data_IF_467430491856
#
_entry.id   IF_467430491856
#
_cell.length_a   1.000
_cell.length_b   1.000
_cell.length_c   1.000
_cell.angle_alpha   90.00
_cell.angle_beta   90.00
_cell.angle_gamma   90.00
#
_symmetry.space_group_name_H-M   'P 1'
#
loop_
_entity.id
_entity.type
_entity.pdbx_description
1 polymer ?
#
# COMPACT_ATOMS: atom_id res chain seq x y z
N UNK A 1 25.00 -25.14 -15.71
CA UNK A 1 23.88 -23.62 -15.89
C UNK A 1 24.74 -22.65 -14.83
N UNK A 2 25.30 -21.82 -15.26
CA UNK A 2 26.34 -20.29 -14.53
C UNK A 2 24.82 -19.68 -14.65
N UNK A 3 24.61 -19.60 -13.22
CA UNK A 3 24.17 -18.26 -12.56
C UNK A 3 24.37 -16.77 -13.32
N UNK A 4 23.94 -15.52 -13.46
CA UNK A 4 24.19 -14.31 -13.60
C UNK A 4 25.36 -14.28 -12.74
N UNK A 5 26.70 -13.95 -13.48
CA UNK A 5 27.91 -13.15 -12.71
C UNK A 5 27.58 -11.99 -11.91
N UNK A 6 27.88 -11.87 -10.57
CA UNK A 6 28.58 -10.62 -9.86
C UNK A 6 28.29 -9.20 -11.27
N UNK A 7 29.31 -9.60 -11.63
CA UNK A 7 29.23 -7.96 -13.13
C UNK A 7 27.88 -7.73 -13.64
N UNK A 8 27.15 -9.27 -14.06
CA UNK A 8 25.90 -9.33 -14.64
C UNK A 8 25.00 -8.53 -13.60
N UNK A 9 24.70 -9.06 -12.38
CA UNK A 9 23.99 -8.22 -11.24
C UNK A 9 24.19 -6.50 -11.52
N UNK A 10 25.33 -6.48 -11.09
CA UNK A 10 25.85 -4.78 -10.86
C UNK A 10 25.37 -4.08 -12.52
N UNK A 11 25.93 -4.29 -13.28
CA UNK A 11 25.54 -3.40 -15.02
C UNK A 11 23.65 -3.52 -14.94
N UNK A 12 22.75 -4.47 -14.15
CA UNK A 12 21.47 -4.51 -14.33
C UNK A 12 21.13 -3.55 -13.27
N UNK A 13 21.55 -3.67 -12.08
CA UNK A 13 21.00 -2.79 -10.66
C UNK A 13 21.57 -1.23 -11.30
N UNK A 14 22.94 -0.75 -12.06
CA UNK A 14 23.32 0.49 -12.34
C UNK A 14 22.55 1.03 -13.42
N UNK A 15 22.25 0.21 -14.40
CA UNK A 15 21.83 0.66 -15.82
C UNK A 15 20.11 0.58 -15.87
N UNK A 16 19.43 -0.44 -15.20
CA UNK A 16 18.11 -0.62 -15.19
C UNK A 16 17.31 -0.13 -13.80
N UNK A 17 18.04 -0.46 -12.49
CA UNK A 17 17.51 -0.09 -11.21
C UNK A 17 17.64 1.12 -10.71
N UNK A 18 18.95 1.76 -10.95
CA UNK A 18 18.81 2.73 -10.38
C UNK A 18 18.70 4.04 -11.14
N UNK A 19 18.57 4.15 -12.96
CA UNK A 19 18.01 5.32 -13.02
C UNK A 19 16.40 5.22 -13.02
N UNK A 20 15.71 4.17 -12.84
CA UNK A 20 14.77 4.11 -12.85
C UNK A 20 13.76 4.97 -11.36
N UNK A 21 14.74 4.43 -10.14
CA UNK A 21 14.68 5.08 -8.78
C UNK A 21 14.96 6.27 -9.10
N UNK A 22 15.69 6.98 -9.45
CA UNK A 22 15.60 8.54 -10.32
C UNK A 22 14.77 9.08 -10.67
N UNK A 23 14.18 8.21 -11.74
CA UNK A 23 12.84 8.97 -12.64
C UNK A 23 12.23 8.88 -11.62
N UNK A 24 11.74 7.88 -10.32
CA UNK A 24 10.48 7.73 -9.85
C UNK A 24 10.80 8.58 -8.63
N UNK A 25 12.09 8.75 -8.55
CA UNK A 25 11.61 9.70 -7.13
C UNK A 25 11.86 11.07 -7.10
N UNK A 26 12.37 11.33 -8.63
CA UNK A 26 11.84 12.70 -9.11
C UNK A 26 10.96 12.92 -9.18
N UNK A 27 9.69 11.91 -9.59
CA UNK A 27 7.82 12.27 -10.43
C UNK A 27 7.71 12.65 -8.61
N UNK A 28 8.14 11.25 -7.75
CA UNK A 28 7.36 11.56 -6.39
C UNK A 28 7.53 13.30 -5.69
N UNK A 29 8.79 13.85 -5.96
CA UNK A 29 9.26 15.20 -5.03
C UNK A 29 8.15 15.72 -5.89
N UNK A 30 7.64 16.04 -7.27
CA UNK A 30 7.33 16.66 -8.16
C UNK A 30 5.74 16.62 -7.88
N UNK A 31 4.84 15.46 -7.43
CA UNK A 31 3.73 15.27 -7.21
C UNK A 31 3.60 15.61 -6.09
N UNK A 32 4.59 15.29 -4.87
CA UNK A 32 4.34 15.73 -3.39
C UNK A 32 3.92 17.59 -3.14
N UNK A 33 4.80 18.46 -4.17
CA UNK A 33 4.74 19.52 -4.29
C UNK A 33 3.69 19.87 -4.64
N UNK A 34 3.10 19.42 -5.64
CA UNK A 34 1.71 19.57 -6.47
C UNK A 34 0.29 19.19 -5.50
N UNK A 35 0.69 18.18 -4.29
CA UNK A 35 -0.62 17.46 -3.60
C UNK A 35 -0.53 18.10 -2.24
N UNK A 36 0.68 18.59 -1.84
CA UNK A 36 0.69 19.74 -0.75
C UNK A 36 0.09 20.44 -1.02
N UNK A 37 -0.20 21.10 -2.19
CA UNK A 37 -0.42 23.01 -2.08
C UNK A 37 -1.76 22.28 -2.48
N UNK A 38 -2.78 21.12 -2.94
CA UNK A 38 -3.97 20.63 -3.37
C UNK A 38 -4.57 20.41 -1.57
N UNK A 39 -3.87 19.78 -0.97
CA UNK A 39 -4.10 19.04 0.56
C UNK A 39 -4.42 20.34 1.71
N UNK A 40 -3.55 21.31 1.17
CA UNK A 40 -3.19 22.87 1.85
C UNK A 40 -4.64 23.84 1.81
N UNK A 41 -4.81 23.79 0.52
CA UNK A 41 -6.18 24.72 0.25
C UNK A 41 -7.33 23.58 0.73
N UNK A 42 -7.30 22.49 0.42
CA UNK A 42 -8.47 21.55 1.13
C UNK A 42 -8.73 21.56 2.35
N UNK A 43 -7.93 21.63 3.30
CA UNK A 43 -7.45 21.73 5.13
C UNK A 43 -8.08 23.27 5.12
N UNK A 44 -7.80 24.12 4.80
CA UNK A 44 -8.38 25.71 4.94
C UNK A 44 -9.89 25.34 4.40
N UNK A 45 -10.30 25.09 3.37
CA UNK A 45 -11.98 25.07 3.39
C UNK A 45 -12.44 23.79 4.47
N UNK A 46 -12.05 22.96 4.30
CA UNK A 46 -12.67 22.06 5.08
C UNK A 46 -11.61 21.71 6.15
N UNK A 47 -11.75 21.55 7.69
CA UNK A 47 -10.80 22.12 8.68
C UNK A 47 -10.48 20.16 9.41
N UNK A 48 -11.76 19.19 8.56
CA UNK A 48 -11.80 17.55 8.46
C UNK A 48 -10.66 16.98 8.20
N UNK A 49 -10.04 17.72 6.90
CA UNK A 49 -8.40 16.94 6.12
C UNK A 49 -7.16 17.94 6.83
N UNK A 50 -6.27 16.98 7.37
CA UNK A 50 -4.91 17.43 7.39
C UNK A 50 -4.34 17.58 6.16
N UNK A 51 -3.93 18.61 6.09
CA UNK A 51 -2.82 18.93 4.79
C UNK A 51 -1.27 18.19 5.09
N UNK A 52 -0.99 17.03 3.62
CA UNK A 52 0.28 16.31 3.98
C UNK A 52 1.00 17.39 4.36
N UNK A 53 2.27 16.73 5.12
CA UNK A 53 3.65 17.44 5.33
C UNK A 53 5.03 17.26 4.45
N UNK A 54 5.75 17.87 4.19
CA UNK A 54 7.03 18.28 3.71
C UNK A 54 8.14 17.82 4.43
N UNK A 55 8.01 17.75 5.82
CA UNK A 55 9.01 17.23 7.01
C UNK A 55 9.35 15.58 6.88
N UNK A 56 10.36 15.10 5.84
CA UNK A 56 11.18 13.63 6.48
C UNK A 56 11.73 13.37 5.10
N UNK A 57 12.62 12.44 5.11
CA UNK A 57 13.94 11.98 4.09
C UNK A 57 12.89 11.18 3.02
N UNK A 58 11.83 10.86 3.61
CA UNK A 58 10.35 9.62 2.95
C UNK A 58 9.19 10.24 3.38
N UNK A 59 8.48 10.69 2.65
CA UNK A 59 6.78 11.65 3.15
C UNK A 59 6.17 10.19 3.55
N UNK A 60 5.83 9.99 4.77
CA UNK A 60 4.92 8.87 5.29
C UNK A 60 3.92 8.57 4.49
N UNK A 61 3.04 9.54 3.78
CA UNK A 61 2.36 9.49 3.08
C UNK A 61 2.07 9.14 1.74
N UNK A 62 2.80 8.88 1.13
CA UNK A 62 3.36 8.49 -0.15
C UNK A 62 3.03 7.02 -0.38
N UNK A 63 2.90 6.31 -1.35
CA UNK A 63 3.24 5.25 -1.89
C UNK A 63 3.19 4.79 -3.16
N UNK A 64 4.73 4.35 -3.79
CA UNK A 64 4.43 4.09 -5.06
C UNK A 64 4.00 2.76 -5.36
N UNK A 65 3.12 2.70 -6.11
CA UNK A 65 2.63 0.93 -6.60
C UNK A 65 3.02 0.37 -7.82
N UNK A 66 3.21 1.24 -8.74
CA UNK A 66 4.16 1.25 -10.22
C UNK A 66 4.77 2.46 -10.53
N UNK A 67 5.91 2.35 -11.19
CA UNK A 67 6.31 4.26 -11.71
C UNK A 67 5.41 5.22 -11.81
N UNK A 68 4.52 5.00 -13.32
CA UNK A 68 3.18 6.05 -13.08
C UNK A 68 1.82 5.83 -11.99
N UNK A 69 2.35 4.84 -11.10
CA UNK A 69 0.67 5.23 -10.57
C UNK A 69 1.51 4.99 -8.63
N UNK A 70 0.94 6.47 -7.89
CA UNK A 70 0.78 6.20 -6.52
C UNK A 70 0.00 6.51 -5.81
N UNK A 71 -0.09 5.95 -4.66
CA UNK A 71 -1.28 6.14 -3.56
C UNK A 71 -0.54 7.09 -2.51
N UNK A 72 -1.55 8.29 -2.45
CA UNK A 72 -1.45 9.31 -1.04
C UNK A 72 -2.17 9.33 -0.14
N UNK A 73 -1.84 8.87 1.15
CA UNK A 73 -2.90 9.14 2.08
C UNK A 73 -3.33 10.13 2.73
N UNK A 74 -4.35 11.21 3.07
CA UNK A 74 -4.31 12.54 3.28
C UNK A 74 -5.33 12.15 4.49
N UNK A 75 -4.40 12.84 6.02
CA UNK A 75 -4.58 12.33 7.12
C UNK A 75 -5.90 13.13 7.22
N UNK A 76 -6.79 12.37 8.46
CA UNK A 76 -8.22 12.85 8.88
C UNK A 76 -7.73 13.39 10.51
N UNK A 77 -8.50 14.96 10.71
CA UNK A 77 -8.18 15.57 12.15
C UNK A 77 -9.15 15.39 12.73
N UNK A 78 -9.24 14.96 14.26
CA UNK A 78 -10.54 15.29 15.02
C UNK A 78 -11.12 13.98 15.60
N UNK A 79 -10.49 13.53 15.02
CA UNK A 79 -10.46 11.73 15.73
C UNK A 79 -9.03 11.15 16.37
N UNK A 80 -9.32 10.72 18.12
CA UNK A 80 -8.23 10.58 18.56
C UNK A 80 -9.11 9.97 20.23
N UNK A 81 -7.65 8.72 20.65
CA UNK A 81 -7.92 7.87 21.43
C UNK A 81 -8.76 6.73 21.27
N UNK A 82 -8.30 6.28 20.19
CA UNK A 82 -9.12 5.26 19.28
C UNK A 82 -9.45 3.69 20.53
N UNK A 83 -10.50 3.47 20.72
CA UNK A 83 -10.42 2.02 21.31
C UNK A 83 -10.78 1.02 20.48
N UNK A 84 -10.66 0.01 20.29
CA UNK A 84 -10.96 -1.56 19.56
C UNK A 84 -12.31 -1.96 20.34
N UNK A 85 -13.89 -1.70 19.57
CA UNK A 85 -15.01 -2.46 20.59
C UNK A 85 -15.58 -3.79 19.86
N UNK A 86 -16.14 -4.76 20.94
CA UNK A 86 -16.38 -5.68 20.65
C UNK A 86 -17.46 -5.44 19.67
N UNK A 87 -18.28 -4.96 18.07
CA UNK A 87 -19.80 -5.09 18.20
C UNK A 87 -19.60 -6.26 16.99
N UNK A 88 -20.75 -7.31 17.08
CA UNK A 88 -20.56 -8.59 16.20
C UNK A 88 -21.31 -8.41 14.89
N UNK A 89 -21.92 -7.03 14.83
CA UNK A 89 -22.70 -7.71 13.23
C UNK A 89 -23.19 -6.31 12.16
N UNK A 90 -22.33 -6.97 11.09
CA UNK A 90 -22.00 -5.65 9.81
C UNK A 90 -23.31 -5.41 9.25
N UNK A 91 -23.36 -4.21 9.85
CA UNK A 91 -24.28 -3.15 9.04
C UNK A 91 -23.69 -2.30 7.70
N UNK A 92 -24.88 -2.85 6.83
CA UNK A 92 -24.96 -1.94 5.52
C UNK A 92 -25.66 -1.27 5.41
N UNK A 93 -25.47 0.29 4.23
CA UNK A 93 -26.03 1.45 4.35
C UNK A 93 -26.68 1.74 3.09
N UNK A 94 -27.55 2.23 2.42
CA UNK A 94 -27.62 2.64 1.25
C UNK A 94 -26.68 4.64 1.36
N UNK A 95 -26.22 5.06 0.30
CA UNK A 95 -25.40 6.14 -0.05
C UNK A 95 -26.61 7.24 1.15
N UNK A 96 -27.55 7.18 0.80
CA UNK A 96 -28.78 7.66 1.47
C UNK A 96 -29.26 7.41 3.41
N UNK A 97 -28.88 6.27 3.75
CA UNK A 97 -28.80 6.48 5.11
C UNK A 97 -30.01 4.94 5.69
N UNK A 98 -30.46 4.34 4.71
CA UNK A 98 -31.10 3.29 4.40
C UNK A 98 -30.66 1.67 4.87
N UNK A 99 -30.86 1.41 6.14
CA UNK A 99 -30.22 -0.11 6.26
C UNK A 99 -30.57 -0.57 5.17
N UNK A 100 -29.85 -1.98 4.76
CA UNK A 100 -29.98 -2.66 4.14
C UNK A 100 -29.52 -4.35 4.91
N UNK A 101 -30.60 -5.11 4.79
CA UNK A 101 -30.80 -6.26 5.91
C UNK A 101 -29.68 -7.35 6.30
N UNK A 102 -28.81 -7.59 4.68
CA UNK A 102 -27.50 -8.50 4.61
C UNK A 102 -26.80 -7.75 3.32
N UNK A 103 -25.76 -8.22 3.58
CA UNK A 103 -24.72 -7.65 1.84
C UNK A 103 -24.72 -9.56 1.79
N UNK A 104 -24.02 -9.33 0.02
CA UNK A 104 -24.24 -10.40 -1.15
C UNK A 104 -23.06 -11.22 -0.34
N UNK A 105 -21.70 -10.66 0.25
CA UNK A 105 -20.55 -11.37 0.56
C UNK A 105 -20.30 -10.85 2.11
N UNK A 106 -19.78 -11.65 3.15
CA UNK A 106 -19.27 -11.24 4.31
C UNK A 106 -17.48 -10.33 3.90
N UNK A 107 -17.71 -9.23 4.65
CA UNK A 107 -16.35 -8.27 4.92
C UNK A 107 -15.03 -9.12 5.02
N UNK A 108 -14.49 -8.49 4.19
CA UNK A 108 -12.83 -9.38 4.25
C UNK A 108 -12.29 -8.54 5.53
N UNK A 109 -11.51 -9.73 5.94
CA UNK A 109 -10.88 -9.43 7.62
C UNK A 109 -9.68 -7.63 7.49
N UNK A 110 -9.67 -7.72 6.11
CA UNK A 110 -9.17 -6.07 6.02
C UNK A 110 -9.87 -4.96 6.26
N UNK A 111 -10.90 -5.20 6.30
CA UNK A 111 -12.01 -3.74 6.57
C UNK A 111 -12.42 -4.23 7.85
N UNK A 112 -12.42 -3.20 8.58
CA UNK A 112 -13.41 -2.82 10.05
C UNK A 112 -14.52 -1.48 9.82
N UNK A 113 -15.43 -1.63 10.59
CA UNK A 113 -16.35 -0.17 11.27
C UNK A 113 -15.31 0.16 11.96
N UNK A 114 -15.91 1.93 11.60
CA UNK A 114 -15.81 2.79 12.43
C UNK A 114 -16.68 3.51 12.95
N UNK A 115 -17.23 3.76 14.19
CA UNK A 115 -17.74 4.25 15.23
C UNK A 115 -17.29 5.27 15.68
N UNK A 116 -17.81 6.61 15.65
CA UNK A 116 -17.06 7.79 16.32
C UNK A 116 -17.36 7.41 17.94
N UNK A 117 -17.97 6.93 18.70
CA UNK A 117 -17.77 6.33 20.24
C UNK A 117 -16.17 5.45 20.44
N UNK A 118 -16.23 5.51 19.03
CA UNK A 118 -14.34 4.22 19.28
C UNK A 118 -13.66 5.15 19.78
N UNK A 119 -13.25 6.71 19.70
CA UNK A 119 -12.34 7.51 19.65
C UNK A 119 -12.61 8.27 21.37
N UNK A 120 -12.48 8.58 22.04
CA UNK A 120 -12.68 8.95 23.24
C UNK A 120 -12.67 10.73 23.04
N UNK A 121 -12.04 11.39 21.63
CA UNK A 121 -12.63 12.42 21.95
C UNK A 121 -12.24 12.63 20.17
N UNK A 122 -13.33 13.16 19.68
CA UNK A 122 -14.04 13.47 18.15
C UNK A 122 -14.34 14.98 18.32
N UNK A 123 -14.08 15.41 16.47
CA UNK A 123 -14.55 16.96 16.83
C UNK A 123 -16.58 16.22 16.23
N UNK A 124 -16.88 17.53 16.81
CA UNK A 124 -18.31 17.39 16.04
C UNK A 124 -18.85 17.45 14.94
N UNK A 125 -18.07 17.80 14.03
CA UNK A 125 -17.77 17.52 12.39
C UNK A 125 -18.51 16.47 12.16
N UNK A 126 -17.55 15.31 12.98
CA UNK A 126 -17.92 14.21 12.55
C UNK A 126 -19.11 12.67 13.05
N UNK A 127 -19.93 13.98 13.60
CA UNK A 127 -21.22 13.36 14.24
C UNK A 127 -22.66 14.13 13.30
N UNK A 128 -22.12 14.75 12.26
CA UNK A 128 -22.92 15.55 11.25
C UNK A 128 -23.30 14.18 10.55
N UNK A 129 -24.45 14.29 9.78
CA UNK A 129 -25.11 13.70 8.82
C UNK A 129 -24.58 13.07 7.43
N UNK A 130 -23.70 14.01 6.99
CA UNK A 130 -23.35 14.36 5.85
C UNK A 130 -21.45 12.92 5.49
N UNK A 131 -21.60 12.64 6.81
CA UNK A 131 -20.20 11.54 7.38
C UNK A 131 -20.75 10.33 8.35
N UNK A 132 -21.73 10.56 8.98
CA UNK A 132 -22.13 9.52 9.96
C UNK A 132 -23.72 8.96 9.61
N UNK A 133 -23.47 7.79 9.76
CA UNK A 133 -25.24 7.01 10.17
C UNK A 133 -24.62 6.50 10.95
N UNK A 134 -25.88 6.35 12.33
CA UNK A 134 -26.01 5.59 13.26
C UNK A 134 -25.08 5.77 14.12
N UNK A 135 -24.01 6.52 14.28
CA UNK A 135 -22.54 6.46 14.98
C UNK A 135 -21.75 6.06 13.60
N UNK A 136 -21.99 5.32 12.69
CA UNK A 136 -20.67 4.91 12.36
C UNK A 136 -20.01 5.91 11.33
N UNK A 137 -19.14 6.11 11.34
CA UNK A 137 -18.20 7.22 10.32
C UNK A 137 -17.92 6.11 8.97
N UNK A 138 -19.01 6.45 7.57
CA UNK A 138 -19.31 5.79 6.97
C UNK A 138 -18.12 6.64 5.85
N UNK A 139 -17.32 6.07 4.66
CA UNK A 139 -16.49 6.49 3.93
C UNK A 139 -16.59 6.85 2.49
N UNK A 140 -17.76 6.11 2.23
CA UNK A 140 -18.58 6.97 0.78
C UNK A 140 -18.79 8.46 1.13
N UNK A 141 -19.47 8.66 1.94
CA UNK A 141 -19.93 9.48 2.66
C UNK A 141 -18.68 11.08 2.96
N UNK A 142 -17.99 10.34 3.10
CA UNK A 142 -16.29 11.08 3.66
C UNK A 142 -15.88 11.66 2.14
N UNK A 143 -15.64 10.12 1.26
CA UNK A 143 -15.33 10.16 -0.16
C UNK A 143 -16.00 11.57 -1.12
N UNK A 144 -17.59 11.51 -0.83
CA UNK A 144 -17.71 12.44 -1.65
C UNK A 144 -17.73 13.87 -1.41
N UNK A 145 -17.80 14.42 -0.03
CA UNK A 145 -17.09 15.66 0.31
C UNK A 145 -15.82 15.76 -0.16
N UNK A 146 -14.70 14.91 0.27
CA UNK A 146 -13.44 15.06 -0.33
C UNK A 146 -13.14 14.73 -2.11
N UNK A 147 -14.09 14.93 -2.58
CA UNK A 147 -13.99 14.67 -4.35
C UNK A 147 -14.56 16.11 -4.28
N UNK A 148 -15.47 16.35 -3.90
CA UNK A 148 -15.66 17.98 -4.38
C UNK A 148 -14.74 18.99 -4.10
N UNK A 149 -14.04 19.06 -2.53
CA UNK A 149 -12.98 19.47 -2.22
C UNK A 149 -11.99 19.47 -3.01
N UNK A 150 -11.26 18.23 -3.39
CA UNK A 150 -10.53 18.07 -4.43
C UNK A 150 -10.96 19.03 -5.88
N UNK A 151 -11.74 18.98 -6.48
CA UNK A 151 -11.79 19.28 -7.49
C UNK A 151 -12.08 21.04 -7.54
N UNK A 152 -13.08 21.56 -6.68
CA UNK A 152 -12.66 23.11 -6.34
C UNK A 152 -11.60 23.51 -5.89
N UNK A 153 -10.44 22.60 -5.17
CA UNK A 153 -9.48 23.16 -5.06
C UNK A 153 -8.24 23.19 -6.43
N UNK A 154 -8.23 22.30 -6.96
CA UNK A 154 -7.43 21.85 -8.22
C UNK A 154 -7.82 23.44 -9.14
N UNK A 155 -9.09 23.70 -8.80
CA UNK A 155 -9.41 24.87 -9.63
C UNK A 155 -9.20 26.23 -9.09
N UNK A 156 -9.37 26.19 -7.35
CA UNK A 156 -8.77 27.54 -6.61
C UNK A 156 -6.80 28.03 -6.15
N UNK A 157 -6.51 26.44 -6.60
CA UNK A 157 -4.87 26.55 -7.04
C UNK A 157 -4.55 26.49 -8.01
N UNK A 158 -5.04 27.16 -9.13
CA UNK A 158 -4.64 27.46 -10.65
C UNK A 158 -4.19 26.05 -11.07
N UNK A 159 -4.24 24.64 -10.95
CA UNK A 159 -4.02 23.79 -10.87
C UNK A 159 -4.16 23.07 -12.05
N UNK A 160 -5.66 23.11 -13.10
CA UNK A 160 -6.33 22.64 -13.60
C UNK A 160 -5.28 22.26 -15.12
N UNK A 161 -4.20 22.76 -15.21
CA UNK A 161 -2.81 22.37 -16.39
C UNK A 161 -2.02 21.07 -16.07
N UNK A 162 -2.25 21.23 -14.71
CA UNK A 162 -1.26 20.17 -14.21
C UNK A 162 -2.08 18.89 -13.39
N UNK A 163 -3.19 19.36 -13.00
CA UNK A 163 -3.95 18.11 -12.46
C UNK A 163 -5.81 17.91 -12.83
N UNK A 164 -5.80 16.61 -12.89
CA UNK A 164 -7.23 16.58 -13.87
C UNK A 164 -8.03 15.22 -13.08
N UNK A 165 -8.81 15.49 -12.84
CA UNK A 165 -9.55 14.78 -11.79
C UNK A 165 -9.80 13.15 -12.91
N UNK A 166 -9.78 12.10 -12.80
CA UNK A 166 -9.86 10.76 -13.26
C UNK A 166 -11.26 10.24 -12.96
N UNK A 167 -12.29 9.94 -13.96
CA UNK A 167 -13.41 9.20 -13.67
C UNK A 167 -13.12 7.51 -13.13
N UNK A 168 -13.44 7.53 -12.37
CA UNK A 168 -13.32 5.69 -11.58
C UNK A 168 -14.71 5.51 -10.78
N UNK A 169 -14.98 3.79 -11.52
CA UNK A 169 -16.13 2.83 -10.94
C UNK A 169 -15.90 2.47 -9.66
N UNK A 170 -14.44 2.90 -9.13
CA UNK A 170 -13.96 2.45 -7.64
C UNK A 170 -14.18 3.81 -6.77
N UNK A 171 -14.40 3.28 -5.26
CA UNK A 171 -14.82 4.25 -4.59
C UNK A 171 -13.78 5.17 -4.06
N UNK A 172 -12.03 5.11 -4.38
CA UNK A 172 -11.11 6.02 -4.67
C UNK A 172 -11.09 7.29 -4.89
N UNK A 173 -10.52 8.36 -4.64
CA UNK A 173 -10.09 9.90 -5.44
C UNK A 173 -8.83 9.69 -6.48
N UNK A 174 -9.27 9.06 -7.70
CA UNK A 174 -7.85 9.55 -8.65
C UNK A 174 -7.84 10.70 -10.07
N UNK A 175 -6.22 11.00 -9.47
CA UNK A 175 -5.88 12.28 -10.44
C UNK A 175 -4.87 11.79 -11.24
N UNK A 176 -5.01 12.69 -12.57
CA UNK A 176 -3.72 12.48 -13.44
C UNK A 176 -3.14 13.34 -12.94
N UNK A 177 -1.77 13.49 -12.69
CA UNK A 177 -0.90 14.31 -12.22
C UNK A 177 0.52 14.68 -13.20
N UNK A 178 0.30 16.04 -14.31
CA UNK A 178 1.76 16.13 -15.35
C UNK A 178 2.84 16.55 -14.70
N UNK A 179 4.09 15.28 -14.71
CA UNK A 179 5.49 15.54 -14.17
C UNK A 179 6.22 16.34 -15.46
N UNK A 180 7.18 16.65 -14.49
CA UNK A 180 8.25 16.88 -16.25
C UNK A 180 8.78 15.85 -17.19
N UNK A 181 8.48 14.85 -16.42
CA UNK A 181 8.76 13.78 -17.56
C UNK A 181 7.50 12.59 -17.80
N UNK A 182 6.54 12.77 -17.27
CA UNK A 182 5.49 11.69 -17.35
C UNK A 182 4.14 12.18 -16.91
N UNK A 183 3.00 11.58 -17.26
CA UNK A 183 2.06 11.97 -16.39
C UNK A 183 1.64 10.67 -15.31
N UNK A 184 1.24 10.80 -14.14
CA UNK A 184 0.99 9.73 -13.29
C UNK A 184 -0.17 9.88 -12.54
N UNK A 185 -0.58 8.38 -12.38
CA UNK A 185 -2.14 8.59 -12.08
C UNK A 185 -1.60 8.42 -10.47
N UNK A 186 -2.04 9.41 -9.46
CA UNK A 186 -2.22 9.53 -8.24
C UNK A 186 -3.74 8.91 -7.23
N UNK A 187 -3.92 8.08 -6.65
CA UNK A 187 -5.07 7.60 -5.86
C UNK A 187 -4.73 8.48 -4.42
N UNK A 188 -5.78 9.62 -4.27
CA UNK A 188 -6.01 10.34 -3.18
C UNK A 188 -6.71 9.58 -2.04
N UNK A 189 -6.51 9.36 -0.88
CA UNK A 189 -6.99 8.44 -0.30
C UNK A 189 -7.30 8.89 1.58
N UNK A 190 -8.13 9.12 2.11
CA UNK A 190 -9.01 10.00 3.25
C UNK A 190 -8.02 8.70 4.55
N UNK A 191 -7.81 9.22 5.14
CA UNK A 191 -6.84 8.23 6.82
C UNK A 191 -7.61 8.84 7.77
N UNK A 192 -7.60 7.45 8.52
CA UNK A 192 -8.09 7.85 10.08
C UNK A 192 -6.72 7.48 10.90
N UNK A 193 -5.76 8.08 11.12
CA UNK A 193 -4.63 7.54 11.80
C UNK A 193 -4.36 6.90 12.87
N UNK A 194 -4.51 5.54 13.32
CA UNK A 194 -4.78 4.73 14.48
C UNK A 194 -2.94 5.03 15.33
N UNK A 195 -2.71 5.79 15.68
CA UNK A 195 -1.27 5.52 16.79
C UNK A 195 -1.51 4.66 18.00
N UNK A 196 0.01 3.98 18.53
CA UNK A 196 0.04 3.54 19.33
C UNK A 196 -0.93 2.45 20.00
N UNK A 197 -1.50 1.55 18.96
CA UNK A 197 -3.20 0.67 19.11
C UNK A 197 -2.56 -0.30 17.74
N UNK A 198 -2.55 -1.41 18.11
CA UNK A 198 -2.51 -2.81 17.24
C UNK A 198 -3.66 -3.71 17.00
N UNK A 199 -4.12 -3.61 15.71
CA UNK A 199 -5.55 -4.25 15.72
C UNK A 199 -5.45 -5.96 16.11
N UNK A 200 -6.52 -5.96 16.88
CA UNK A 200 -6.81 -7.68 17.35
C UNK A 200 -6.89 -8.47 16.54
N UNK A 201 -7.48 -8.18 15.00
CA UNK A 201 -7.32 -8.62 14.04
C UNK A 201 -6.25 -9.45 13.51
N UNK A 202 -5.18 -8.70 13.61
CA UNK A 202 -3.86 -8.51 13.17
C UNK A 202 -3.09 -9.34 14.23
N UNK A 203 -2.30 -10.03 13.14
CA UNK A 203 -1.29 -11.36 14.03
C UNK A 203 -0.43 -11.18 13.37
N UNK A 204 0.71 -11.18 14.48
CA UNK A 204 2.43 -11.82 13.48
C UNK A 204 2.21 -13.00 13.57
N UNK A 205 3.49 -13.19 12.33
CA UNK A 205 3.75 -14.75 12.12
C UNK A 205 4.11 -15.66 13.17
N UNK A 206 3.50 -16.65 13.40
CA UNK A 206 4.01 -17.30 14.82
C UNK A 206 5.31 -18.61 13.88
N UNK A 207 6.34 -18.07 13.71
CA UNK A 207 7.72 -18.88 12.94
C UNK A 207 8.36 -19.19 14.23
N UNK A 208 8.95 -20.30 13.94
CA UNK A 208 9.31 -21.22 15.28
C UNK A 208 10.97 -20.81 15.58
N UNK A 209 11.62 -20.05 14.34
CA UNK A 209 12.60 -19.08 14.46
C UNK A 209 12.00 -17.46 14.22
N UNK A 210 12.40 -16.66 15.28
CA UNK A 210 11.32 -15.01 15.46
C UNK A 210 13.06 -14.08 14.42
N UNK A 211 11.80 -13.48 13.37
CA UNK A 211 12.27 -12.57 12.87
C UNK A 211 11.51 -11.70 12.30
N UNK A 212 11.10 -10.25 12.41
CA UNK A 212 13.06 -9.70 13.25
C UNK A 212 12.84 -9.85 14.81
N UNK A 213 13.19 -9.28 15.24
CA UNK A 213 13.66 -9.70 16.80
C UNK A 213 12.66 -8.75 17.21
N UNK A 214 12.23 -9.25 18.73
CA UNK A 214 11.09 -9.29 19.88
C UNK A 214 10.91 -7.72 19.93
N UNK A 215 11.92 -7.07 20.28
CA UNK A 215 11.88 -5.60 20.40
C UNK A 215 11.74 -4.91 18.99
N UNK A 216 12.46 -4.54 17.99
CA UNK A 216 11.71 -4.66 16.63
C UNK A 216 10.21 -5.25 16.70
N UNK A 217 9.38 -5.86 16.69
CA UNK A 217 8.12 -6.30 16.91
C UNK A 217 7.45 -5.59 17.34
N UNK A 218 8.14 -5.19 19.09
CA UNK A 218 7.14 -4.52 19.64
C UNK A 218 7.33 -3.13 19.53
N UNK A 219 8.52 -2.21 18.89
CA UNK A 219 8.88 -1.11 18.03
C UNK A 219 7.56 -0.82 16.79
N UNK A 220 7.78 -1.58 15.88
CA UNK A 220 6.64 -1.98 15.25
C UNK A 220 5.20 -1.87 15.35
N UNK A 221 4.65 -2.52 16.51
CA UNK A 221 3.17 -2.26 16.70
C UNK A 221 3.03 -1.52 17.61
N UNK A 222 4.06 -0.38 18.00
CA UNK A 222 3.92 0.76 18.77
C UNK A 222 3.40 2.27 17.96
N UNK A 223 4.11 1.91 16.31
CA UNK A 223 3.54 2.79 15.42
C UNK A 223 1.99 2.76 15.52
N UNK A 224 1.46 1.77 15.08
CA UNK A 224 0.17 1.49 15.25
C UNK A 224 0.16 1.32 13.51
N UNK A 225 -1.37 1.68 13.34
CA UNK A 225 -2.14 1.39 12.28
C UNK A 225 -2.71 1.89 11.33
N UNK A 226 -3.50 2.10 10.31
CA UNK A 226 -4.58 3.45 9.29
C UNK A 226 -5.55 2.64 8.45
N UNK A 227 -7.01 3.77 8.94
CA UNK A 227 -7.69 3.30 8.70
C UNK A 227 -8.39 3.91 7.43
N UNK A 228 -8.18 3.44 5.98
CA UNK A 228 -8.57 4.13 4.55
C UNK A 228 -9.75 3.95 4.04
N UNK A 229 -10.40 5.02 3.47
CA UNK A 229 -11.45 5.54 3.10
C UNK A 229 -11.26 4.94 1.81
N UNK A 230 -11.54 3.71 1.27
CA UNK A 230 -11.48 2.79 0.14
C UNK A 230 -12.41 1.88 -0.10
N UNK A 231 -13.40 1.56 0.50
CA UNK A 231 -14.85 1.21 0.04
C UNK A 231 -16.14 2.15 0.48
N UNK A 232 -17.65 1.25 0.18
CA UNK A 232 -18.43 2.34 0.56
C UNK A 232 -18.84 2.18 1.80
N UNK A 233 -18.61 1.25 2.65
CA UNK A 233 -18.94 1.36 4.11
C UNK A 233 -17.75 0.70 4.87
N UNK A 234 -16.86 0.15 4.84
CA UNK A 234 -15.98 -0.49 5.68
C UNK A 234 -14.75 0.47 5.78
N UNK A 235 -13.93 1.12 6.72
CA UNK A 235 -12.59 1.06 6.33
C UNK A 235 -11.98 -0.02 6.08
N UNK A 236 -10.86 0.26 5.11
CA UNK A 236 -9.65 -0.94 5.22
C UNK A 236 -8.57 -0.39 6.09
N UNK A 237 -8.10 -1.25 6.86
CA UNK A 237 -6.77 -1.60 7.60
C UNK A 237 -5.45 -1.62 6.38
N UNK A 238 -4.90 -0.26 6.93
CA UNK A 238 -3.45 0.02 6.45
C UNK A 238 -2.15 0.06 7.26
N UNK A 239 -1.57 -0.87 7.16
CA UNK A 239 0.07 -1.51 7.62
C UNK A 239 1.46 -0.21 7.01
N UNK A 240 1.07 0.30 6.30
CA UNK A 240 2.14 1.15 5.88
C UNK A 240 3.44 1.55 6.67
N UNK A 241 2.64 1.89 7.80
CA UNK A 241 4.09 2.48 8.54
C UNK A 241 4.85 1.21 9.31
N UNK A 242 4.40 0.36 9.55
CA UNK A 242 4.52 -0.91 10.28
C UNK A 242 5.49 -1.84 8.99
N UNK A 243 4.86 -1.68 7.85
CA UNK A 243 5.55 -2.04 6.75
C UNK A 243 6.72 -1.33 6.32
N UNK A 244 6.96 -0.24 6.66
CA UNK A 244 8.03 0.56 6.13
C UNK A 244 9.08 -0.02 7.05
N UNK A 245 8.88 0.51 8.22
CA UNK A 245 9.86 0.47 9.63
C UNK A 245 10.43 -1.36 9.37
N UNK A 246 9.11 -2.06 8.79
CA UNK A 246 10.18 -3.82 8.29
C UNK A 246 10.93 -3.59 7.52
N UNK A 247 10.81 -3.14 6.25
CA UNK A 247 11.46 -2.56 4.92
C UNK A 247 12.93 -2.05 5.55
N UNK A 248 12.62 -1.21 6.63
CA UNK A 248 14.08 -0.17 7.43
C UNK A 248 14.87 -1.33 8.04
N UNK A 249 16.43 -1.50 7.93
CA UNK A 249 17.12 -2.36 8.82
C UNK A 249 17.29 -3.41 7.87
N UNK A 250 16.41 -4.05 6.82
CA UNK A 250 16.37 -5.58 6.60
C UNK A 250 17.78 -5.98 6.38
N UNK A 251 18.90 -5.34 5.84
CA UNK A 251 20.58 -5.49 5.69
C UNK A 251 21.15 -4.95 6.85
N UNK A 252 20.60 -4.55 8.03
CA UNK A 252 21.73 -4.18 8.71
C UNK A 252 22.41 -5.21 9.10
N UNK A 253 21.98 -6.54 8.92
CA UNK A 253 23.17 -8.02 9.78
C UNK A 253 24.09 -8.04 8.54
N UNK A 254 24.09 -6.78 7.01
CA UNK A 254 24.96 -7.35 6.34
C UNK A 254 24.40 -8.35 4.91
N UNK A 255 23.08 -8.96 5.16
CA UNK A 255 22.32 -9.42 4.09
C UNK A 255 21.86 -8.70 2.84
N UNK A 256 21.71 -9.30 1.80
CA UNK A 256 21.11 -8.52 0.44
C UNK A 256 19.60 -8.55 0.21
N UNK A 257 18.48 -8.62 1.65
CA UNK A 257 17.59 -8.68 1.34
C UNK A 257 16.66 -7.26 0.25
N UNK A 258 17.50 -5.89 0.52
CA UNK A 258 17.00 -5.25 -0.25
C UNK A 258 17.47 -4.93 -1.35
N UNK A 259 18.72 -5.54 -1.86
CA UNK A 259 18.98 -5.76 -3.03
C UNK A 259 18.08 -6.50 -3.85
N UNK A 260 18.06 -8.01 -3.64
CA UNK A 260 17.24 -9.14 -3.92
C UNK A 260 15.73 -8.45 -4.32
N UNK A 261 15.26 -7.76 -3.49
CA UNK A 261 13.92 -6.88 -3.42
C UNK A 261 13.86 -5.69 -4.43
N UNK A 262 14.83 -5.09 -4.69
CA UNK A 262 15.10 -4.02 -5.79
C UNK A 262 14.76 -4.74 -7.24
N UNK A 263 15.90 -5.87 -7.45
CA UNK A 263 16.02 -6.51 -9.02
C UNK A 263 14.43 -7.10 -9.06
N UNK A 264 14.18 -7.91 -7.79
CA UNK A 264 12.71 -8.50 -8.37
C UNK A 264 11.64 -7.71 -8.47
N UNK A 265 11.47 -6.47 -8.13
CA UNK A 265 10.78 -5.66 -8.46
C UNK A 265 11.32 -4.68 -9.97
N UNK A 266 12.32 -4.85 -10.57
CA UNK A 266 12.67 -4.32 -11.86
C UNK A 266 12.17 -5.60 -12.36
N UNK A 267 12.25 -6.70 -12.59
CA UNK A 267 12.04 -7.92 -13.24
C UNK A 267 10.71 -7.73 -13.45
N UNK A 268 9.73 -7.49 -12.06
CA UNK A 268 8.71 -7.81 -12.23
C UNK A 268 7.62 -6.69 -13.22
N UNK A 269 8.60 -5.28 -13.43
CA UNK A 269 8.29 -4.34 -14.49
C UNK A 269 8.69 -4.77 -16.12
N UNK A 270 9.63 -5.24 -16.13
CA UNK A 270 10.61 -5.32 -17.29
C UNK A 270 10.16 -6.70 -17.99
N UNK A 271 10.00 -7.84 -17.23
CA UNK A 271 9.41 -9.21 -18.04
C UNK A 271 8.40 -9.88 -17.44
N UNK A 272 8.15 -10.18 -15.79
CA UNK A 272 6.75 -10.84 -15.75
C UNK A 272 5.93 -10.13 -15.84
N UNK A 273 5.40 -9.24 -15.22
CA UNK A 273 4.49 -7.97 -15.73
C UNK A 273 4.42 -6.89 -16.34
N UNK A 274 5.18 -7.01 -17.57
CA UNK A 274 5.06 -5.43 -18.38
C UNK A 274 4.03 -5.09 -18.45
N UNK A 275 3.75 -3.70 -18.28
CA UNK A 275 2.73 -2.90 -18.67
C UNK A 275 1.84 -2.38 -17.83
N UNK A 276 0.60 -1.28 -17.92
CA UNK A 276 0.08 -0.48 -17.24
C UNK A 276 -1.01 -0.64 -16.00
N UNK A 277 -1.19 -1.96 -15.92
CA UNK A 277 -1.89 -2.98 -15.19
C UNK A 277 -1.67 -4.12 -14.60
N UNK A 278 -0.38 -4.17 -13.20
CA UNK A 278 -0.02 -5.35 -13.43
C UNK A 278 -0.81 -5.79 -12.62
N UNK A 279 -0.56 -7.28 -12.83
CA UNK A 279 -1.55 -8.20 -12.01
C UNK A 279 -0.78 -8.60 -10.44
N UNK A 280 0.44 -8.29 -10.64
CA UNK A 280 1.58 -8.39 -9.41
C UNK A 280 2.01 -6.96 -9.47
N UNK A 281 1.92 -6.54 -8.09
CA UNK A 281 2.08 -5.09 -7.31
C UNK A 281 3.81 -5.38 -6.68
N UNK A 282 4.07 -3.83 -6.59
CA UNK A 282 4.94 -3.92 -5.44
C UNK A 282 4.78 -4.63 -3.99
N UNK A 283 3.60 -4.06 -3.64
CA UNK A 283 2.81 -4.43 -2.37
C UNK A 283 2.65 -6.34 -2.16
N UNK A 284 2.63 -6.99 -3.15
CA UNK A 284 2.73 -8.44 -3.54
C UNK A 284 4.31 -8.89 -3.23
N UNK A 285 4.91 -8.39 -3.97
CA UNK A 285 6.44 -8.65 -4.01
C UNK A 285 6.71 -8.52 -2.57
N UNK A 286 6.67 -7.13 -1.52
CA UNK A 286 7.30 -7.16 -0.61
C UNK A 286 6.33 -8.25 0.82
N UNK A 287 5.28 -8.36 0.49
CA UNK A 287 4.60 -9.46 1.10
C UNK A 287 5.84 -11.09 1.18
N UNK A 288 6.23 -11.05 -0.11
CA UNK A 288 6.75 -12.33 -0.46
C UNK A 288 7.93 -11.98 0.13
N UNK A 289 8.81 -10.86 0.23
CA UNK A 289 10.19 -10.96 0.77
C UNK A 289 9.90 -11.05 2.49
N UNK A 290 8.80 -10.35 3.31
CA UNK A 290 8.80 -10.78 4.48
C UNK A 290 8.77 -12.31 4.77
N UNK A 291 7.60 -13.06 3.88
CA UNK A 291 7.25 -14.47 4.57
C UNK A 291 8.17 -15.18 3.77
N UNK A 292 9.44 -14.94 3.17
CA UNK A 292 10.80 -15.51 2.65
C UNK A 292 11.76 -15.30 4.04
N UNK A 293 11.71 -14.08 4.39
CA UNK A 293 12.57 -13.98 5.69
C UNK A 293 12.23 -14.51 7.08
N UNK A 294 10.51 -14.66 7.27
CA UNK A 294 10.43 -15.46 8.15
C UNK A 294 10.90 -16.94 7.88
N UNK A 295 10.82 -17.62 6.77
CA UNK A 295 11.11 -18.96 6.13
C UNK A 295 13.02 -19.17 6.69
N UNK A 296 13.41 -17.99 6.44
CA UNK A 296 14.99 -18.04 6.17
C UNK A 296 15.87 -16.33 7.02
N UNK A 297 15.25 -16.52 8.51
CA UNK A 297 15.39 -15.42 9.04
C UNK A 297 17.18 -15.10 9.58
N UNK A 298 18.22 -16.05 8.93
CA UNK A 298 19.42 -16.08 9.10
C UNK A 298 19.74 -15.02 8.34
N UNK A 299 20.98 -14.57 8.49
CA UNK A 299 22.21 -13.73 7.60
C UNK A 299 22.65 -14.64 6.57
N UNK A 300 23.13 -15.74 6.98
CA UNK A 300 23.97 -16.69 5.87
C UNK A 300 22.53 -17.11 4.77
N UNK A 301 21.29 -17.13 5.32
CA UNK A 301 20.68 -17.34 3.81
C UNK A 301 20.22 -16.06 2.97
N UNK A 302 21.12 -14.92 3.62
CA UNK A 302 21.47 -13.81 2.63
C UNK A 302 22.38 -13.31 2.59
N UNK A 303 23.65 -13.81 2.50
CA UNK A 303 24.64 -13.34 1.74
C UNK A 303 25.07 -13.86 0.71
N UNK A 304 24.19 -14.44 -0.43
CA UNK A 304 24.89 -14.84 -1.38
C UNK A 304 23.56 -14.69 -2.13
N UNK A 305 23.82 -13.95 -3.17
CA UNK A 305 22.81 -13.03 -3.84
C UNK A 305 22.02 -13.56 -4.71
N UNK A 306 22.77 -14.67 -5.72
CA UNK A 306 21.90 -15.52 -6.80
C UNK A 306 21.00 -16.19 -6.05
N UNK A 307 21.18 -16.75 -5.16
CA UNK A 307 20.33 -18.38 -4.24
C UNK A 307 19.76 -17.02 -3.77
N UNK A 308 19.88 -16.28 -2.78
CA UNK A 308 18.68 -15.59 -2.00
C UNK A 308 17.76 -14.91 -3.42
N UNK A 309 18.15 -14.22 -3.98
CA UNK A 309 16.87 -13.77 -5.42
C UNK A 309 16.29 -14.73 -5.55
N UNK A 310 17.22 -16.25 -6.47
CA UNK A 310 16.39 -17.64 -6.73
C UNK A 310 15.05 -17.90 -5.48
N UNK A 311 15.59 -17.86 -3.98
CA UNK A 311 14.46 -18.45 -3.28
C UNK A 311 13.29 -17.01 -3.26
N UNK A 312 14.03 -16.16 -3.59
CA UNK A 312 12.56 -14.85 -3.64
C UNK A 312 11.43 -15.25 -4.59
N UNK A 313 12.09 -15.42 -5.84
CA UNK A 313 11.74 -15.88 -7.00
C UNK A 313 10.56 -17.24 -7.43
N UNK A 314 11.37 -18.19 -6.06
CA UNK A 314 10.78 -19.68 -6.39
C UNK A 314 9.21 -18.85 -5.45
N UNK A 315 9.69 -18.30 -4.36
CA UNK A 315 8.52 -17.98 -3.46
C UNK A 315 7.19 -17.69 -3.90
N UNK A 316 7.40 -16.05 -4.93
CA UNK A 316 6.59 -15.63 -5.72
C UNK A 316 5.94 -16.81 -6.96
N UNK A 317 6.49 -17.49 -7.50
CA UNK A 317 6.72 -18.20 -8.25
C UNK A 317 4.95 -19.21 -7.96
N UNK A 318 5.69 -19.95 -6.54
CA UNK A 318 4.61 -20.55 -6.05
C UNK A 318 3.22 -19.65 -5.63
N UNK A 319 3.44 -18.72 -4.78
CA UNK A 319 1.86 -17.85 -4.52
C UNK A 319 1.39 -17.98 -5.69
N UNK A 320 1.78 -17.26 -7.13
CA UNK A 320 1.19 -17.33 -8.30
C UNK A 320 0.53 -18.14 -8.75
N UNK A 321 1.03 -19.03 -8.94
CA UNK A 321 0.53 -20.76 -9.43
C UNK A 321 -0.38 -21.13 -8.42
N UNK A 322 -0.38 -21.19 -7.00
CA UNK A 322 -1.17 -21.58 -6.29
C UNK A 322 -2.33 -20.42 -6.31
N UNK A 323 -2.47 -19.12 -6.72
CA UNK A 323 -3.30 -18.04 -6.77
C UNK A 323 -3.70 -17.91 -5.04
N UNK A 324 -2.38 -17.91 -4.54
CA UNK A 324 -2.63 -18.40 -3.33
C UNK A 324 -1.41 -16.82 -2.29
N UNK A 325 -1.66 -15.75 -2.09
CA UNK A 325 -0.47 -14.83 -1.08
C UNK A 325 -1.16 -14.17 -0.04
N UNK A 326 -0.97 -15.35 1.46
CA UNK A 326 -1.28 -14.83 2.63
C UNK A 326 -0.43 -13.55 2.80
N UNK A 327 -1.63 -12.84 3.29
CA UNK A 327 -1.13 -11.40 4.06
C UNK A 327 -0.25 -11.35 5.22
N UNK A 328 0.40 -10.66 5.26
CA UNK A 328 1.46 -10.56 6.59
C UNK A 328 1.16 -10.77 7.62
N UNK A 329 0.05 -9.30 8.22
CA UNK A 329 -0.18 -9.39 9.73
C UNK A 329 -1.80 -10.27 9.69
N UNK A 330 -2.32 -11.01 8.46
CA UNK A 330 -4.12 -10.94 8.66
C UNK A 330 -4.18 -12.21 8.50
N UNK A 331 -4.84 -13.18 8.84
CA UNK A 331 -4.18 -14.76 9.23
C UNK A 331 -4.92 -15.29 7.94
N UNK A 332 -6.30 -15.22 7.46
CA UNK A 332 -7.31 -15.70 6.56
C UNK A 332 -7.60 -14.43 5.57
N UNK A 333 -6.84 -13.54 5.02
CA UNK A 333 -6.79 -13.00 4.25
C UNK A 333 -5.35 -13.18 2.81
N UNK A 334 -6.00 -13.34 1.70
CA UNK A 334 -5.65 -13.57 0.51
C UNK A 334 -5.62 -12.70 -0.38
N UNK A 335 -4.06 -12.04 -0.86
CA UNK A 335 -3.85 -10.58 -1.80
C UNK A 335 -4.10 -10.80 -2.91
N UNK A 336 -4.06 -12.29 -3.48
CA UNK A 336 -4.25 -12.93 -5.04
C UNK A 336 -5.81 -13.20 -5.48
N UNK A 337 -7.00 -13.10 -3.89
CA UNK A 337 -8.34 -13.59 -4.74
C UNK A 337 -8.90 -13.09 -5.07
N UNK A 338 -8.59 -11.97 -6.23
CA UNK A 338 -9.46 -10.94 -7.06
C UNK A 338 -8.57 -10.97 -8.17
N UNK A 339 -7.51 -11.21 -8.52
CA UNK A 339 -6.71 -11.48 -8.97
C UNK A 339 -7.34 -12.38 -10.68
N UNK A 340 -7.21 -11.53 -11.45
CA UNK A 340 -7.55 -12.81 -12.95
C UNK A 340 -7.10 -13.80 -12.97
N UNK A 341 -7.19 -15.14 -12.71
CA UNK A 341 -6.50 -16.79 -12.68
C UNK A 341 -5.70 -16.68 -14.27
N UNK A 342 -6.19 -16.65 -15.39
CA UNK A 342 -5.66 -16.79 -15.90
C UNK A 342 -4.66 -15.91 -16.72
N UNK A 343 -4.27 -14.31 -16.01
CA UNK A 343 -3.29 -13.15 -15.66
C UNK A 343 -2.37 -14.35 -15.01
N UNK A 344 -2.43 -14.64 -13.69
CA UNK A 344 -1.77 -15.12 -12.91
C UNK A 344 -0.87 -16.29 -13.63
N UNK A 345 -1.41 -17.69 -14.03
CA UNK A 345 -1.01 -18.32 -14.85
C UNK A 345 -0.09 -18.05 -15.75
N UNK A 346 -0.36 -16.56 -16.69
CA UNK A 346 0.94 -16.42 -17.56
C UNK A 346 1.84 -15.43 -16.65
N UNK A 347 2.11 -15.00 -15.54
CA UNK A 347 2.98 -14.64 -14.99
C UNK A 347 3.67 -16.26 -14.36
N UNK A 348 2.85 -17.17 -13.65
CA UNK A 348 3.86 -18.21 -13.45
C UNK A 348 4.33 -18.83 -14.68
N UNK A 349 4.20 -18.68 -15.82
CA UNK A 349 4.58 -19.58 -16.87
C UNK A 349 5.89 -18.74 -17.19
N UNK A 350 5.65 -17.10 -17.07
CA UNK A 350 6.75 -16.62 -17.45
C UNK A 350 7.74 -16.62 -16.30
N UNK A 351 7.59 -16.95 -14.87
CA UNK A 351 8.42 -17.07 -13.88
C UNK A 351 9.28 -18.23 -14.32
N UNK A 352 8.62 -20.08 -14.53
CA UNK A 352 8.86 -20.96 -14.86
C UNK A 352 10.05 -20.63 -15.80
N UNK A 353 9.95 -20.29 -17.13
CA UNK A 353 11.08 -19.73 -18.12
C UNK A 353 11.96 -19.43 -17.30
N UNK A 354 12.09 -18.16 -16.77
CA UNK A 354 12.94 -17.32 -15.76
C UNK A 354 13.85 -18.55 -15.10
N UNK A 355 12.71 -19.60 -14.51
CA UNK A 355 13.42 -20.53 -12.67
C UNK A 355 14.28 -21.42 -14.25
N UNK A 356 14.10 -21.87 -15.03
CA UNK A 356 14.66 -22.83 -16.01
C UNK A 356 16.26 -21.97 -16.80
N UNK A 357 16.36 -20.64 -16.96
CA UNK A 357 17.47 -20.03 -17.46
C UNK A 357 17.16 -18.47 -16.43
N UNK A 358 18.16 -18.49 -15.96
CA UNK A 358 18.08 -17.20 -14.82
C UNK A 358 19.15 -16.41 -15.47
N UNK A 359 18.80 -15.49 -16.32
CA UNK A 359 19.26 -14.76 -17.17
C UNK A 359 18.73 -13.31 -16.74
N UNK A 360 19.73 -12.06 -16.66
CA UNK A 360 18.73 -10.89 -16.92
C UNK A 360 18.95 -10.75 -18.54
N UNK A 361 17.69 -9.67 -18.82
CA UNK A 361 17.70 -8.56 -19.90
C UNK A 361 18.97 -7.70 -19.37
N UNK A 362 19.71 -7.58 -19.99
CA UNK A 362 20.72 -6.60 -19.98
C UNK A 362 20.65 -5.33 -21.29
N UNK A 363 19.91 -5.65 -22.46
CA UNK A 363 19.61 -4.84 -23.37
C UNK A 363 18.43 -3.62 -22.75
#
# INVERSE_FOLDING_TARGET
MKPFTDEDVEIYIQSKVERRHYLVSKAVEEVQKIIQQLTAEISYKATRFQAISNSGIHNENIKVLAPSQFLITVPLRGLSGYRECQVRHWRYYTVHGAKLLSSVRDPEELHQWLEVEQFSKSLQQWHETDVNIEGDLVPAKVLVIFRELVEKSILSCNLSSKVTMLESFSSGIRVAVETSESQVEVELVPAVEIPTCWPEKAQWPRCLKRWPSREKVQCIKSLGFDLLARSNYHWQLCFSRAERMLMEGLDEDGGCRMKCFRVMRQMKEDVWCAGNKPIITAYHLQTVLFWTCEKYPRTKDWRCFPEAFLRLVQKLHKCVSQHFLKHYFLKNTNLLKYANTSDLDVVASRLTVFLENPVFCLD
#
